data_IF_578384161733
#
_entry.id   IF_578384161733
#
_cell.length_a   1.000
_cell.length_b   1.000
_cell.length_c   1.000
_cell.angle_alpha   90.00
_cell.angle_beta   90.00
_cell.angle_gamma   90.00
#
_symmetry.space_group_name_H-M   'P 1'
#
loop_
_entity.id
_entity.type
_entity.pdbx_description
1 polymer ?
#
# COMPACT_ATOMS: atom_id res chain seq x y z
N UNK A 1 -10.57 12.64 -9.03
CA UNK A 1 -11.59 11.75 -9.30
C UNK A 1 -11.15 10.79 -8.40
N UNK A 2 -11.91 9.72 -8.25
CA UNK A 2 -11.63 8.20 -7.29
C UNK A 2 -11.60 7.02 -8.51
N UNK A 3 -10.60 6.32 -9.25
CA UNK A 3 -10.38 5.22 -9.79
C UNK A 3 -10.31 4.13 -9.35
N UNK A 4 -10.52 2.94 -10.29
CA UNK A 4 -10.48 1.64 -9.18
C UNK A 4 -11.46 1.70 -8.24
N UNK A 5 -10.67 0.31 -7.46
CA UNK A 5 -11.06 -0.12 -6.11
C UNK A 5 -12.92 -0.66 -6.41
N UNK A 6 -13.14 -0.96 -6.99
CA UNK A 6 -14.77 -1.54 -7.47
C UNK A 6 -15.04 -2.84 -6.68
N UNK A 7 -14.20 -3.54 -6.74
CA UNK A 7 -14.04 -4.81 -5.68
C UNK A 7 -14.32 -4.51 -4.39
N UNK A 8 -13.23 -3.39 -3.80
CA UNK A 8 -12.60 -3.36 -2.69
C UNK A 8 -14.36 -2.62 -1.64
N UNK A 9 -14.69 -1.86 -2.92
CA UNK A 9 -15.58 -1.19 -2.14
C UNK A 9 -17.14 -2.20 -2.29
N UNK A 10 -17.16 -2.55 -3.02
CA UNK A 10 -18.15 -3.45 -3.09
C UNK A 10 -18.65 -4.61 -2.04
N UNK A 11 -16.99 -4.94 -1.78
CA UNK A 11 -17.06 -5.93 -0.35
C UNK A 11 -17.30 -5.18 0.63
N UNK A 12 -16.95 -4.18 1.20
CA UNK A 12 -16.83 -2.89 2.25
C UNK A 12 -18.26 -2.80 2.19
N UNK A 13 -19.65 -2.16 1.17
CA UNK A 13 -21.11 -2.05 0.96
C UNK A 13 -21.97 -3.54 1.33
N UNK A 14 -21.08 -4.49 1.52
CA UNK A 14 -21.56 -6.11 1.51
C UNK A 14 -21.63 -6.04 2.93
N UNK A 15 -20.14 -5.51 3.10
CA UNK A 15 -20.44 -5.70 4.92
C UNK A 15 -21.33 -4.38 5.42
N UNK A 16 -21.04 -3.55 5.52
CA UNK A 16 -22.61 -2.18 5.69
C UNK A 16 -23.58 -2.55 5.87
N UNK A 17 -24.32 -3.53 4.89
CA UNK A 17 -25.87 -3.97 4.70
C UNK A 17 -25.72 -5.30 5.54
N UNK A 18 -25.18 -5.95 5.98
CA UNK A 18 -25.05 -6.86 6.99
C UNK A 18 -25.56 -6.56 8.51
N UNK A 19 -26.59 -7.41 9.22
CA UNK A 19 -26.83 -6.91 10.32
C UNK A 19 -26.45 -7.27 11.40
N UNK A 20 -25.41 -7.90 11.17
CA UNK A 20 -24.26 -8.16 12.50
C UNK A 20 -23.16 -7.52 12.98
N UNK A 21 -22.37 -7.38 13.90
CA UNK A 21 -20.88 -7.06 13.91
C UNK A 21 -20.35 -7.35 12.69
N UNK A 22 -19.03 -6.27 12.12
CA UNK A 22 -18.52 -6.36 11.03
C UNK A 22 -17.06 -5.85 11.36
N UNK A 23 -16.08 -6.97 10.97
CA UNK A 23 -14.61 -6.20 11.22
C UNK A 23 -13.95 -6.42 10.05
N UNK A 24 -13.55 -5.05 9.41
CA UNK A 24 -12.16 -5.27 8.29
C UNK A 24 -10.95 -4.65 8.77
N UNK A 25 -10.09 -5.07 7.86
CA UNK A 25 -8.66 -5.14 8.22
C UNK A 25 -8.61 -4.57 7.18
N UNK A 26 -7.78 -3.48 6.60
CA UNK A 26 -7.62 -2.65 5.21
C UNK A 26 -6.09 -2.68 5.57
N UNK A 27 -5.03 -2.99 4.68
CA UNK A 27 -3.86 -3.21 4.92
C UNK A 27 -2.84 -2.63 3.22
N UNK A 28 -1.84 -2.24 3.23
CA UNK A 28 -1.15 -2.61 2.12
C UNK A 28 0.05 -1.47 2.28
N UNK A 29 1.12 -1.17 1.72
CA UNK A 29 2.15 -0.04 1.47
C UNK A 29 1.38 1.21 1.45
N UNK A 30 2.04 2.19 1.78
CA UNK A 30 1.65 3.68 1.67
C UNK A 30 2.14 4.17 0.05
N UNK A 31 0.77 5.25 0.19
CA UNK A 31 0.86 5.72 -1.32
C UNK A 31 -0.52 4.88 -2.77
N UNK A 32 -0.82 3.45 -1.98
CA UNK A 32 -1.74 2.78 -2.69
C UNK A 32 -3.20 3.16 -2.41
N UNK A 33 -3.57 4.41 -1.64
CA UNK A 33 -4.91 5.05 -1.32
C UNK A 33 -5.14 4.21 -0.99
N UNK A 34 -5.33 3.74 0.42
CA UNK A 34 -5.83 2.97 1.42
C UNK A 34 -6.90 3.81 1.93
N UNK A 35 -6.53 5.02 2.42
CA UNK A 35 -7.72 6.16 3.45
C UNK A 35 -8.38 6.67 2.05
N UNK A 36 -7.98 7.03 0.95
CA UNK A 36 -9.11 7.84 -0.42
C UNK A 36 -10.17 6.46 -0.18
N UNK A 37 -9.86 5.10 -0.74
CA UNK A 37 -11.14 4.40 -0.51
C UNK A 37 -11.62 4.22 0.86
N UNK A 38 -11.25 4.26 2.05
CA UNK A 38 -12.36 4.49 3.03
C UNK A 38 -12.89 5.34 3.49
N UNK A 39 -12.49 7.10 2.47
CA UNK A 39 -12.70 8.25 2.78
C UNK A 39 -14.22 8.03 1.53
N UNK A 40 -13.77 7.74 -0.08
CA UNK A 40 -14.99 6.95 -0.34
C UNK A 40 -15.94 6.21 0.02
N UNK A 41 -15.82 5.55 0.54
CA UNK A 41 -16.47 4.44 1.08
C UNK A 41 -17.97 5.23 2.71
N UNK A 42 -16.97 5.65 3.09
CA UNK A 42 -17.25 6.48 4.08
C UNK A 42 -18.58 8.00 4.15
N UNK A 43 -18.40 8.37 3.00
CA UNK A 43 -18.58 9.67 2.32
C UNK A 43 -20.18 9.86 2.85
N UNK A 44 -21.11 9.17 2.97
CA UNK A 44 -22.73 9.56 2.81
C UNK A 44 -23.06 8.18 4.04
N UNK A 45 -22.74 7.73 4.91
CA UNK A 45 -22.53 6.95 5.90
C UNK A 45 -22.22 7.34 7.10
N UNK A 46 -22.95 6.92 8.28
CA UNK A 46 -22.57 7.11 9.41
C UNK A 46 -21.34 6.74 9.97
N UNK A 47 -20.58 7.23 10.23
CA UNK A 47 -18.87 6.72 10.31
C UNK A 47 -18.41 8.11 11.46
N UNK A 48 -17.76 7.18 12.29
CA UNK A 48 -16.54 7.80 12.83
C UNK A 48 -15.25 7.67 12.90
N UNK A 49 -14.63 8.28 11.79
CA UNK A 49 -13.14 8.55 11.01
C UNK A 49 -12.11 8.90 12.16
N UNK A 50 -11.17 7.70 12.74
CA UNK A 50 -9.99 8.41 13.27
C UNK A 50 -8.92 8.15 12.78
N UNK A 51 -7.41 8.96 13.08
CA UNK A 51 -6.81 8.91 12.02
C UNK A 51 -6.23 8.31 13.69
N UNK A 52 -4.63 7.83 13.71
CA UNK A 52 -3.81 7.65 14.22
C UNK A 52 -2.19 8.43 14.00
N UNK A 53 -2.06 8.69 14.94
CA UNK A 53 -0.67 9.50 14.82
C UNK A 53 0.51 9.31 15.55
N UNK A 54 1.76 9.18 15.57
CA UNK A 54 2.44 8.87 15.53
C UNK A 54 3.32 9.85 17.51
N UNK A 55 2.70 9.69 18.41
CA UNK A 55 2.21 10.64 19.75
C UNK A 55 2.15 9.28 20.27
N UNK A 56 2.01 10.04 21.34
CA UNK A 56 1.06 9.22 22.74
C UNK A 56 0.29 8.66 23.09
N UNK A 57 0.19 7.95 23.74
CA UNK A 57 -1.39 7.23 24.12
C UNK A 57 -2.36 8.26 24.42
N UNK A 58 -1.81 9.14 25.03
CA UNK A 58 -2.72 10.36 25.84
C UNK A 58 -3.08 11.14 24.47
N UNK A 59 -2.68 11.48 23.42
CA UNK A 59 -2.89 12.39 22.47
C UNK A 59 -3.84 11.74 21.38
N UNK A 60 -3.40 10.27 21.32
CA UNK A 60 -4.50 9.61 20.54
C UNK A 60 -6.09 8.83 20.80
N UNK A 61 -5.99 9.24 22.29
CA UNK A 61 -6.90 8.85 23.32
C UNK A 61 -7.67 10.07 22.79
N UNK A 62 -7.24 11.44 23.18
CA UNK A 62 -8.00 13.09 22.88
C UNK A 62 -8.35 12.51 21.40
N UNK A 63 -7.74 12.50 20.49
CA UNK A 63 -7.89 13.11 19.05
C UNK A 63 -9.23 11.62 18.98
N UNK A 64 -9.28 10.26 19.30
CA UNK A 64 -10.58 9.32 19.32
C UNK A 64 -11.70 9.75 19.83
N UNK A 65 -11.48 10.35 21.08
CA UNK A 65 -12.63 11.24 21.95
C UNK A 65 -13.02 11.92 21.19
N UNK A 66 -12.03 13.09 20.83
CA UNK A 66 -12.94 14.17 20.10
C UNK A 66 -14.06 13.75 18.66
N UNK A 67 -13.20 12.78 17.88
CA UNK A 67 -14.10 12.07 16.83
C UNK A 67 -14.98 11.30 17.04
N UNK A 68 -15.41 10.75 18.11
CA UNK A 68 -16.61 10.45 19.05
C UNK A 68 -17.47 11.64 19.06
N UNK A 69 -16.89 12.42 19.44
CA UNK A 69 -18.28 13.32 20.51
C UNK A 69 -18.75 14.31 19.67
N UNK A 70 -17.81 14.62 18.26
CA UNK A 70 -17.97 15.18 17.03
C UNK A 70 -19.59 14.59 16.47
N UNK A 71 -19.19 13.04 16.29
CA UNK A 71 -20.45 12.26 15.75
C UNK A 71 -22.05 12.64 16.73
N UNK A 72 -21.56 12.38 17.80
CA UNK A 72 -22.35 11.95 19.00
C UNK A 72 -23.13 13.40 18.93
N UNK A 73 -22.93 14.22 19.04
CA UNK A 73 -23.56 15.40 19.43
C UNK A 73 -23.23 16.30 18.29
N UNK A 74 -22.51 16.52 17.33
CA UNK A 74 -22.34 17.68 17.02
C UNK A 74 -21.19 18.71 16.97
N UNK A 75 -20.78 18.76 17.87
CA UNK A 75 -20.43 19.77 18.71
C UNK A 75 -18.73 19.04 19.24
N UNK A 76 -17.30 20.19 19.08
CA UNK A 76 -16.46 20.42 19.17
C UNK A 76 -16.28 20.14 20.95
N UNK A 77 -16.30 19.26 21.84
CA UNK A 77 -16.07 19.04 23.07
C UNK A 77 -14.59 19.11 23.39
N UNK A 78 -14.13 19.64 24.29
CA UNK A 78 -13.02 19.35 24.88
C UNK A 78 -13.02 18.04 26.10
N UNK A 79 -14.15 17.32 26.06
CA UNK A 79 -13.88 16.06 27.05
C UNK A 79 -13.31 14.80 26.20
N UNK A 80 -12.59 14.51 26.89
CA UNK A 80 -11.77 13.15 26.45
C UNK A 80 -12.27 12.14 27.18
N UNK A 81 -12.19 10.44 26.90
CA UNK A 81 -12.82 9.49 27.54
C UNK A 81 -11.28 9.51 28.83
N UNK A 82 -12.04 8.25 29.70
CA UNK A 82 -10.35 8.33 30.50
C UNK A 82 -9.93 6.92 30.09
N UNK A 83 -10.22 6.63 29.44
CA UNK A 83 -9.06 5.26 28.36
C UNK A 83 -10.07 5.03 27.20
N UNK A 84 -9.18 3.85 26.27
CA UNK A 84 -9.05 3.62 25.15
C UNK A 84 -10.80 2.88 24.92
N UNK A 85 -10.67 1.83 26.15
CA UNK A 85 -11.47 0.59 26.57
C UNK A 85 -13.00 1.77 26.64
N UNK A 86 -13.23 3.01 27.11
CA UNK A 86 -14.15 3.48 27.73
C UNK A 86 -14.72 4.15 26.24
N UNK A 87 -14.26 4.50 25.34
CA UNK A 87 -13.99 5.33 24.59
C UNK A 87 -14.79 4.27 23.32
N UNK A 88 -14.12 3.06 23.01
CA UNK A 88 -14.14 2.35 22.33
C UNK A 88 -15.46 1.17 22.69
N UNK A 89 -15.79 1.04 24.43
CA UNK A 89 -17.37 0.47 25.12
C UNK A 89 -18.23 1.45 24.23
N UNK A 90 -18.04 2.70 24.37
CA UNK A 90 -18.91 3.72 24.11
C UNK A 90 -19.63 4.08 22.92
N UNK A 91 -18.53 3.30 21.34
CA UNK A 91 -19.29 3.01 19.95
C UNK A 91 -20.02 2.18 19.79
N UNK A 92 -19.49 0.80 20.71
CA UNK A 92 -20.54 -0.86 20.99
C UNK A 92 -21.28 0.02 20.97
N UNK A 93 -21.73 0.47 22.15
CA UNK A 93 -22.99 0.72 22.63
C UNK A 93 -24.12 1.79 21.59
N UNK A 94 -23.10 2.65 21.40
CA UNK A 94 -23.89 3.33 19.79
C UNK A 94 -24.47 2.79 19.02
N UNK A 95 -23.69 1.49 18.59
CA UNK A 95 -23.84 0.52 17.33
C UNK A 95 -24.81 -0.44 17.57
N UNK A 96 -25.70 -0.92 19.05
CA UNK A 96 -26.55 -1.57 19.09
C UNK A 96 -27.90 -1.30 18.78
N UNK A 97 -28.16 0.05 18.21
CA UNK A 97 -29.17 0.72 17.40
C UNK A 97 -29.23 1.13 16.66
N UNK A 98 -28.30 1.23 15.81
CA UNK A 98 -28.09 1.15 14.21
C UNK A 98 -26.58 0.96 13.71
N UNK A 99 -26.60 1.12 12.81
CA UNK A 99 -25.20 0.63 11.86
C UNK A 99 -24.65 2.12 12.05
N UNK A 100 -23.15 1.70 12.96
CA UNK A 100 -22.17 2.99 12.75
C UNK A 100 -21.01 2.05 12.20
N UNK A 101 -19.95 2.81 11.93
CA UNK A 101 -18.99 2.26 11.14
C UNK A 101 -17.45 3.27 12.15
N UNK A 102 -16.86 2.48 12.55
CA UNK A 102 -15.78 2.91 13.43
C UNK A 102 -14.70 2.49 12.49
N UNK A 103 -13.96 3.61 12.03
CA UNK A 103 -12.74 3.31 11.19
C UNK A 103 -11.19 4.04 12.52
N UNK A 104 -10.46 3.29 12.16
CA UNK A 104 -8.87 3.30 12.97
C UNK A 104 -8.08 3.75 11.78
N UNK A 105 -8.00 4.39 11.16
CA UNK A 105 -7.10 4.82 10.04
C UNK A 105 -5.05 4.69 10.67
N UNK A 106 -4.42 4.04 10.31
CA UNK A 106 -2.95 4.22 10.64
C UNK A 106 -2.79 3.56 12.05
N UNK A 107 -3.77 2.67 12.30
CA UNK A 107 -3.84 1.86 13.73
C UNK A 107 -2.35 1.45 13.91
N UNK A 108 -1.60 1.07 13.15
CA UNK A 108 -0.25 0.69 13.88
C UNK A 108 0.81 1.49 15.24
N UNK A 109 0.31 2.92 14.62
CA UNK A 109 0.76 3.89 15.33
C UNK A 109 0.38 4.23 16.61
N UNK A 110 -1.51 4.10 16.57
CA UNK A 110 -2.28 3.97 17.84
C UNK A 110 -1.96 2.69 18.61
N UNK A 111 -1.62 1.39 18.21
CA UNK A 111 -1.08 0.46 18.63
C UNK A 111 -0.09 0.38 19.52
N UNK A 112 1.15 1.12 18.85
CA UNK A 112 2.58 1.23 19.24
C UNK A 112 2.22 1.42 20.26
N UNK A 113 1.87 3.25 20.29
CA UNK A 113 1.78 3.90 21.71
C UNK A 113 0.57 3.37 22.89
N UNK A 114 -0.35 2.56 22.65
CA UNK A 114 -1.20 1.71 23.66
C UNK A 114 -1.01 0.37 23.54
N UNK A 115 -0.67 -0.63 24.17
CA UNK A 115 0.14 -1.91 24.11
C UNK A 115 -1.35 -2.75 24.74
N UNK A 116 -1.81 -2.15 25.14
CA UNK A 116 -3.41 -3.21 25.59
C UNK A 116 -4.53 -2.86 24.47
N UNK A 117 -4.50 -1.98 23.34
CA UNK A 117 -5.72 -1.38 22.45
C UNK A 117 -6.08 -3.18 22.17
N UNK A 118 -5.13 -3.88 21.01
CA UNK A 118 -5.78 -4.96 20.60
C UNK A 118 -6.10 -5.86 21.56
N UNK A 119 -5.89 -6.62 23.11
CA UNK A 119 -6.40 -6.61 24.12
C UNK A 119 -8.07 -6.41 24.39
N UNK A 120 -7.76 -4.97 24.46
CA UNK A 120 -9.24 -4.09 24.90
C UNK A 120 -9.79 -4.23 23.62
N UNK A 121 -9.75 -4.34 22.29
CA UNK A 121 -10.38 -4.83 21.32
C UNK A 121 -11.11 -6.15 21.18
N UNK A 122 -10.31 -7.11 21.76
CA UNK A 122 -10.50 -8.47 21.85
C UNK A 122 -11.74 -8.33 22.53
N UNK A 123 -11.62 -8.23 23.93
CA UNK A 123 -12.53 -8.12 24.82
C UNK A 123 -14.12 -7.38 24.45
N UNK A 124 -14.17 -6.56 23.82
CA UNK A 124 -15.29 -5.61 23.32
C UNK A 124 -15.68 -6.06 22.32
N UNK A 125 -15.10 -6.85 21.43
CA UNK A 125 -15.66 -7.59 20.40
C UNK A 125 -16.16 -8.87 21.17
N UNK A 126 -15.56 -9.68 21.65
CA UNK A 126 -16.05 -10.70 22.13
C UNK A 126 -17.84 -10.66 23.01
N UNK A 127 -17.23 -9.72 23.95
CA UNK A 127 -18.28 -8.76 24.53
C UNK A 127 -20.05 -8.13 23.73
N UNK A 128 -19.87 -7.60 22.52
CA UNK A 128 -20.67 -6.82 22.00
C UNK A 128 -21.45 -7.30 20.90
N UNK A 129 -20.27 -8.24 19.96
CA UNK A 129 -20.56 -8.55 18.44
C UNK A 129 -22.04 -9.38 18.49
N UNK A 130 -22.69 -9.82 19.44
CA UNK A 130 -23.82 -10.48 19.29
C UNK A 130 -25.09 -9.11 18.96
N UNK A 131 -24.93 -8.49 20.14
CA UNK A 131 -25.86 -6.81 20.27
C UNK A 131 -25.59 -5.84 19.58
N UNK A 132 -24.31 -5.41 18.61
CA UNK A 132 -23.69 -4.22 18.11
C UNK A 132 -23.88 -4.90 16.52
N UNK A 133 -24.47 -3.84 15.61
CA UNK A 133 -24.12 -3.43 14.40
C UNK A 133 -23.12 -2.62 13.99
N UNK A 134 -22.24 -2.75 15.18
CA UNK A 134 -20.62 -1.83 14.60
C UNK A 134 -20.05 -2.66 13.51
N UNK A 135 -19.89 -2.02 12.57
CA UNK A 135 -18.47 -1.92 11.49
C UNK A 135 -17.71 -1.24 11.83
N UNK A 136 -16.12 -2.32 12.41
CA UNK A 136 -15.20 -1.84 12.80
C UNK A 136 -14.13 -1.88 12.15
N UNK A 137 -13.35 -0.87 11.35
CA UNK A 137 -12.41 -0.96 9.73
C UNK A 137 -11.29 -0.79 10.68
N UNK A 138 -10.31 -1.64 10.79
CA UNK A 138 -8.70 -1.07 10.84
C UNK A 138 -7.78 -1.09 9.56
N UNK A 139 -7.06 0.19 9.68
CA UNK A 139 -6.63 0.15 8.50
C UNK A 139 -5.11 0.64 8.90
N UNK A 140 -4.07 0.03 8.29
CA UNK A 140 -2.46 0.51 8.45
C UNK A 140 -1.83 0.19 7.05
N UNK A 141 -0.51 1.54 7.16
CA UNK A 141 0.44 1.20 5.91
C UNK A 141 1.76 0.04 6.40
N UNK A 142 1.89 0.15 7.83
CA UNK A 142 3.07 -0.75 7.84
C UNK A 142 2.40 -2.30 7.90
N UNK A 143 2.90 -2.63 6.90
CA UNK A 143 2.44 -4.37 6.31
C UNK A 143 3.12 -5.57 7.87
N UNK A 144 4.14 -5.22 8.06
CA UNK A 144 4.98 -6.14 8.36
C UNK A 144 4.23 -6.08 10.15
N UNK A 145 3.61 -4.82 10.16
CA UNK A 145 2.89 -4.69 11.38
C UNK A 145 1.67 -5.52 11.64
N UNK A 146 0.66 -4.95 10.21
CA UNK A 146 -0.80 -5.70 10.15
C UNK A 146 -0.39 -6.97 9.75
N UNK A 147 -0.01 -7.39 9.13
CA UNK A 147 0.70 -8.90 9.12
C UNK A 147 0.91 -9.92 10.94
N UNK A 148 1.81 -9.18 11.01
CA UNK A 148 2.53 -10.15 12.31
C UNK A 148 1.71 -9.91 14.07
N UNK A 149 0.99 -8.51 13.80
CA UNK A 149 0.32 -8.03 15.13
C UNK A 149 -0.99 -8.31 15.23
N UNK A 150 -1.37 -8.06 13.97
CA UNK A 150 -3.48 -8.37 13.38
C UNK A 150 -3.76 -9.39 13.18
N UNK A 151 -2.88 -9.76 11.85
CA UNK A 151 -3.45 -10.85 11.17
C UNK A 151 -2.67 -12.58 11.48
N UNK A 152 -1.93 -12.58 12.32
CA UNK A 152 -1.01 -13.42 12.43
C UNK A 152 -1.84 -14.53 13.77
N UNK A 153 -1.50 -15.69 13.72
CA UNK A 153 -2.10 -16.39 14.76
C UNK A 153 -2.32 -16.37 16.18
N UNK A 154 -1.41 -15.80 16.64
CA UNK A 154 -0.66 -15.50 17.84
C UNK A 154 -1.24 -14.02 18.00
N UNK A 155 -2.12 -13.27 17.15
CA UNK A 155 -2.51 -12.27 17.43
C UNK A 155 -3.62 -11.80 18.42
N UNK A 156 -3.82 -10.72 19.70
CA UNK A 156 -5.24 -10.93 20.03
C UNK A 156 -6.27 -10.83 18.81
N UNK A 157 -6.25 -10.10 17.91
CA UNK A 157 -7.52 -9.73 17.04
C UNK A 157 -7.78 -11.05 16.05
N UNK A 158 -6.65 -12.53 16.24
CA UNK A 158 -6.89 -13.28 15.04
C UNK A 158 -8.03 -14.07 15.45
N UNK A 159 -9.07 -14.75 14.01
CA UNK A 159 -10.49 -15.63 14.14
C UNK A 159 -11.20 -14.24 14.23
N UNK A 160 -11.15 -13.34 14.54
CA UNK A 160 -12.62 -12.13 14.48
C UNK A 160 -12.41 -11.32 13.89
N UNK A 161 -11.71 -10.94 13.05
CA UNK A 161 -12.14 -10.25 11.61
C UNK A 161 -13.34 -11.22 10.60
N UNK A 162 -14.22 -10.21 10.22
CA UNK A 162 -14.55 -11.01 9.06
C UNK A 162 -14.10 -10.67 7.79
N UNK A 163 -13.89 -9.97 7.31
CA UNK A 163 -13.07 -9.35 5.89
C UNK A 163 -11.26 -8.73 6.33
N UNK A 164 -10.79 -9.37 5.36
CA UNK A 164 -9.35 -8.66 4.83
C UNK A 164 -9.10 -8.09 3.51
N UNK A 165 -8.29 -6.86 3.65
CA UNK A 165 -8.31 -6.66 2.31
C UNK A 165 -7.04 -5.72 1.98
N UNK A 166 -6.35 -6.40 1.18
CA UNK A 166 -4.82 -6.09 1.12
C UNK A 166 -4.77 -4.97 -0.28
N UNK A 167 -4.71 -3.85 0.06
CA UNK A 167 -5.08 -2.80 -1.33
C UNK A 167 -3.20 -2.91 -1.59
N UNK A 168 -3.57 -3.14 -3.05
CA UNK A 168 -2.28 -3.56 -4.48
C UNK A 168 -2.58 -1.72 -4.83
N UNK A 169 -1.15 -1.32 -5.40
CA UNK A 169 -1.10 -0.54 -6.41
C UNK A 169 -2.19 -1.24 -7.57
N UNK A 170 -2.83 -0.13 -8.58
CA UNK A 170 -3.53 -0.70 -9.86
C UNK A 170 -2.54 -1.37 -10.61
N UNK A 171 -3.36 -2.01 -11.28
CA UNK A 171 -3.17 -2.74 -12.52
C UNK A 171 -2.65 -2.36 -13.87
N UNK A 172 -2.41 -2.18 -14.83
CA UNK A 172 -2.33 -1.71 -15.83
C UNK A 172 -3.96 -1.62 -16.46
N UNK A 173 -4.47 -2.11 -16.71
CA UNK A 173 -6.35 -1.68 -17.13
C UNK A 173 -6.84 -0.61 -16.04
N UNK A 174 -6.45 -0.47 -14.67
CA UNK A 174 -7.08 0.27 -13.69
C UNK A 174 -6.00 2.20 -13.83
N UNK A 175 -4.70 1.41 -14.19
CA UNK A 175 -4.11 2.93 -14.66
C UNK A 175 -4.06 3.74 -15.90
N UNK A 176 -4.67 3.09 -17.01
CA UNK A 176 -4.90 3.30 -18.33
C UNK A 176 -6.47 4.07 -17.97
N UNK A 177 -6.91 3.86 -17.10
CA UNK A 177 -8.35 4.82 -16.80
C UNK A 177 -7.96 5.91 -15.93
N UNK A 178 -6.68 6.21 -15.37
CA UNK A 178 -6.20 7.38 -14.74
C UNK A 178 -5.51 7.93 -16.15
N UNK A 179 -4.74 7.73 -16.75
CA UNK A 179 -4.07 8.46 -17.81
C UNK A 179 -4.58 8.63 -19.32
N UNK A 180 -6.43 9.39 -19.22
CA UNK A 180 -7.42 8.93 -20.25
C UNK A 180 -6.59 9.70 -21.38
N UNK A 181 -5.58 11.01 -21.61
CA UNK A 181 -5.21 11.48 -22.69
C UNK A 181 -3.89 10.69 -23.26
N UNK A 182 -3.14 9.89 -23.24
CA UNK A 182 -2.07 9.09 -23.73
C UNK A 182 -2.65 7.86 -24.36
N UNK A 183 -1.71 7.92 -25.55
CA UNK A 183 -1.67 6.82 -26.72
C UNK A 183 -1.58 5.52 -25.64
N UNK A 184 -2.74 4.04 -26.89
CA UNK A 184 -1.96 2.68 -25.99
C UNK A 184 -0.23 3.00 -25.42
N UNK A 185 0.53 3.19 -26.39
CA UNK A 185 2.35 3.06 -26.50
C UNK A 185 2.32 3.75 -24.92
N UNK A 186 1.93 5.31 -24.84
CA UNK A 186 2.24 5.97 -24.08
C UNK A 186 1.69 5.44 -22.47
N UNK A 187 0.21 5.15 -22.30
CA UNK A 187 0.14 4.00 -21.66
C UNK A 187 0.99 2.92 -20.60
N UNK A 188 1.41 2.63 -21.87
CA UNK A 188 2.12 1.36 -21.32
C UNK A 188 3.48 1.58 -20.91
N UNK A 189 4.44 2.53 -21.95
CA UNK A 189 5.31 3.60 -21.02
C UNK A 189 5.39 3.78 -19.86
N UNK A 190 4.20 4.41 -19.65
CA UNK A 190 3.95 5.31 -18.21
C UNK A 190 3.49 4.92 -17.65
N UNK A 191 3.07 3.61 -17.48
CA UNK A 191 2.83 1.95 -16.30
C UNK A 191 4.46 1.84 -16.62
N UNK A 192 5.43 1.50 -17.20
CA UNK A 192 6.52 1.23 -16.97
C UNK A 192 7.14 2.06 -16.07
N UNK A 193 6.99 3.24 -16.30
CA UNK A 193 8.10 4.41 -15.74
C UNK A 193 7.37 5.12 -14.09
N UNK A 194 5.82 4.95 -14.21
CA UNK A 194 5.60 5.36 -12.80
C UNK A 194 4.21 4.27 -11.92
N UNK A 195 4.72 3.01 -12.68
CA UNK A 195 4.09 2.15 -11.72
C UNK A 195 2.38 2.00 -11.64
N UNK A 196 1.69 1.09 -11.19
CA UNK A 196 0.10 1.53 -10.58
C UNK A 196 -0.04 2.02 -9.29
N UNK A 197 0.79 2.99 -8.63
CA UNK A 197 0.71 3.64 -7.15
C UNK A 197 0.20 4.48 -7.49
N UNK A 198 -1.25 5.22 -6.99
CA UNK A 198 -1.55 6.32 -7.47
C UNK A 198 -1.49 7.81 -7.12
N UNK A 199 -0.99 7.62 -5.76
CA UNK A 199 0.08 8.55 -5.79
C UNK A 199 1.14 9.04 -6.37
N UNK A 200 1.96 8.19 -7.15
CA UNK A 200 2.79 8.21 -8.26
C UNK A 200 2.51 8.95 -9.43
N UNK A 201 1.03 8.11 -9.71
CA UNK A 201 0.51 8.76 -10.67
C UNK A 201 -0.13 10.37 -11.07
N UNK A 202 -0.30 10.75 -9.84
CA UNK A 202 -0.80 12.18 -9.43
C UNK A 202 0.20 12.83 -9.92
N UNK A 203 1.47 12.79 -9.98
CA UNK A 203 2.29 13.77 -10.08
C UNK A 203 2.40 13.10 -11.98
N UNK A 204 2.14 12.59 -12.53
CA UNK A 204 2.04 12.44 -14.07
C UNK A 204 0.77 13.47 -14.52
N UNK A 205 1.22 14.14 -15.99
CA UNK A 205 0.36 14.68 -16.37
C UNK A 205 0.00 14.27 -18.26
N UNK A 206 -0.98 13.41 -18.23
CA UNK A 206 -1.22 13.11 -19.40
C UNK A 206 -1.92 13.74 -20.85
N UNK A 207 -1.63 15.30 -20.53
CA UNK A 207 -1.27 15.96 -21.38
C UNK A 207 -0.03 16.62 -21.92
N UNK A 208 1.02 16.29 -21.14
CA UNK A 208 2.25 16.25 -21.75
C UNK A 208 2.67 14.86 -22.07
N UNK A 209 4.00 14.98 -23.08
CA UNK A 209 4.66 13.74 -23.35
C UNK A 209 5.18 12.78 -22.21
N UNK A 210 5.37 11.49 -22.56
CA UNK A 210 5.97 10.61 -21.32
C UNK A 210 7.05 10.89 -21.18
N UNK A 211 8.25 11.60 -22.37
CA UNK A 211 9.17 12.33 -22.10
C UNK A 211 9.52 13.55 -20.72
N UNK A 212 8.23 14.52 -21.28
CA UNK A 212 8.21 15.38 -20.56
C UNK A 212 8.15 15.43 -18.84
N UNK A 213 6.93 14.20 -18.89
CA UNK A 213 7.00 13.82 -17.71
C UNK A 213 7.91 13.07 -16.85
N UNK A 214 8.97 12.26 -17.72
CA UNK A 214 10.16 11.45 -17.15
C UNK A 214 11.33 13.07 -16.29
N UNK A 215 11.43 13.89 -17.84
CA UNK A 215 12.20 14.96 -17.59
C UNK A 215 11.80 15.58 -16.20
N UNK A 216 10.30 16.34 -15.71
CA UNK A 216 9.89 17.17 -14.92
C UNK A 216 9.81 16.14 -13.45
N UNK A 217 9.76 14.70 -13.64
CA UNK A 217 9.66 14.14 -12.01
C UNK A 217 10.86 13.47 -11.98
N UNK A 218 11.54 12.51 -12.42
CA UNK A 218 12.64 11.65 -11.97
C UNK A 218 13.78 12.09 -12.59
N UNK A 219 13.81 13.56 -13.40
CA UNK A 219 15.18 13.85 -13.59
C UNK A 219 15.18 15.23 -13.22
N UNK A 220 14.37 15.79 -12.08
CA UNK A 220 13.69 17.22 -11.52
C UNK A 220 14.18 16.96 -9.86
N UNK A 221 15.46 17.24 -9.35
CA UNK A 221 15.69 16.94 -7.68
C UNK A 221 14.89 18.05 -7.03
N UNK A 222 13.94 18.98 -7.71
CA UNK A 222 12.49 19.86 -6.94
C UNK A 222 11.08 18.76 -6.64
N UNK A 223 11.11 17.64 -7.88
CA UNK A 223 10.35 16.80 -8.04
C UNK A 223 9.94 15.49 -6.62
N UNK A 224 8.97 15.46 -5.96
CA UNK A 224 8.77 14.62 -4.49
C UNK A 224 9.19 13.08 -5.83
N UNK A 225 8.96 12.68 -6.65
CA UNK A 225 9.55 11.38 -7.32
C UNK A 225 10.82 11.21 -7.02
N UNK A 226 11.64 12.21 -7.67
CA UNK A 226 12.92 12.22 -7.56
C UNK A 226 13.97 11.65 -6.15
N UNK A 227 13.31 11.95 -5.06
CA UNK A 227 13.64 11.51 -3.82
C UNK A 227 12.95 10.20 -2.98
N UNK A 228 11.69 9.84 -4.08
CA UNK A 228 10.76 8.83 -3.69
C UNK A 228 11.63 7.64 -3.11
N UNK A 229 12.19 7.07 -3.73
CA UNK A 229 12.53 5.40 -3.48
C UNK A 229 13.33 5.47 -2.02
N UNK A 230 14.40 6.61 -1.82
CA UNK A 230 15.37 7.11 -0.50
C UNK A 230 14.16 7.27 0.48
N UNK A 231 13.20 8.09 0.49
CA UNK A 231 12.25 8.81 1.94
C UNK A 231 10.90 7.37 1.80
N UNK A 232 10.75 7.01 1.30
CA UNK A 232 10.75 5.52 1.54
C UNK A 232 11.06 4.96 2.04
N UNK A 233 11.98 4.53 1.80
CA UNK A 233 12.73 3.34 2.65
C UNK A 233 13.85 3.97 3.37
N UNK A 234 14.05 5.11 4.16
CA UNK A 234 14.26 6.07 5.42
C UNK A 234 12.92 5.49 6.11
N UNK A 235 11.38 5.71 5.81
CA UNK A 235 10.38 5.52 6.37
C UNK A 235 10.41 3.91 6.99
N UNK A 236 10.73 3.60 6.22
CA UNK A 236 10.24 1.86 6.45
C UNK A 236 10.85 1.36 7.02
N UNK A 237 12.54 1.31 6.81
CA UNK A 237 13.68 0.24 7.37
C UNK A 237 14.48 0.90 8.29
N UNK A 238 15.47 0.47 9.03
CA UNK A 238 16.34 1.17 10.06
C UNK A 238 17.59 1.35 9.31
N UNK A 239 18.00 0.66 8.25
CA UNK A 239 19.49 0.47 7.22
C UNK A 239 19.31 0.74 5.79
N UNK A 240 18.53 1.98 5.64
CA UNK A 240 18.17 1.76 4.42
C UNK A 240 19.67 1.59 3.32
N UNK A 241 20.89 1.94 3.44
CA UNK A 241 22.16 1.18 2.83
C UNK A 241 21.95 0.09 2.34
N UNK A 242 22.50 -0.65 2.85
CA UNK A 242 21.65 -2.14 2.54
C UNK A 242 21.03 -2.52 1.31
N UNK A 243 19.69 -1.96 1.72
CA UNK A 243 18.43 -1.81 1.25
C UNK A 243 18.74 -1.56 -0.25
N UNK A 244 19.11 -0.43 -0.36
CA UNK A 244 19.70 0.53 -1.74
C UNK A 244 20.50 -0.49 -2.49
N UNK A 245 21.69 -0.89 -1.77
CA UNK A 245 22.80 -2.48 -2.85
C UNK A 245 21.87 -2.98 -3.37
N UNK A 246 20.84 -3.62 -2.40
CA UNK A 246 20.17 -4.86 -2.99
C UNK A 246 19.71 -4.42 -4.23
N UNK A 247 18.74 -3.10 -4.05
CA UNK A 247 17.63 -2.63 -5.49
C UNK A 247 18.25 -2.73 -6.41
N UNK A 248 19.63 -1.84 -6.12
CA UNK A 248 20.31 -1.44 -7.01
C UNK A 248 21.02 -2.64 -7.81
N UNK A 249 21.64 -3.76 -7.02
CA UNK A 249 22.00 -4.80 -7.14
C UNK A 249 21.13 -5.58 -8.13
N UNK A 250 19.70 -5.49 -8.30
CA UNK A 250 18.79 -6.45 -8.81
C UNK A 250 18.35 -5.62 -10.15
N UNK A 251 18.15 -3.86 -9.92
CA UNK A 251 18.08 -2.98 -11.08
C UNK A 251 19.10 -3.11 -12.39
N UNK A 252 20.26 -3.45 -11.70
CA UNK A 252 21.32 -3.56 -12.50
C UNK A 252 21.42 -5.41 -12.54
N UNK A 253 20.51 -6.34 -12.99
CA UNK A 253 20.82 -7.40 -13.50
C UNK A 253 20.98 -9.01 -13.08
N UNK A 254 20.92 -8.13 -11.67
CA UNK A 254 20.93 -9.57 -10.20
C UNK A 254 19.91 -10.18 -10.06
N UNK A 255 19.98 -11.13 -10.82
CA UNK A 255 18.58 -11.85 -10.39
C UNK A 255 18.35 -13.22 -8.85
N UNK A 256 19.70 -13.84 -8.87
CA UNK A 256 19.76 -15.01 -8.04
C UNK A 256 20.68 -14.12 -6.86
N UNK A 257 19.85 -15.28 -5.64
CA UNK A 257 20.66 -14.45 -4.33
C UNK A 257 21.78 -14.65 -3.87
N UNK A 258 22.70 -15.30 -4.74
CA UNK A 258 24.27 -15.31 -4.91
C UNK A 258 24.82 -14.27 -5.88
N UNK A 259 24.42 -13.81 -6.65
CA UNK A 259 24.28 -12.62 -7.47
C UNK A 259 24.31 -11.47 -7.46
N UNK A 260 22.94 -11.19 -6.54
CA UNK A 260 22.67 -10.32 -5.57
C UNK A 260 23.63 -10.04 -3.87
N UNK A 261 24.06 -11.23 -3.35
CA UNK A 261 25.06 -11.11 -2.16
C UNK A 261 26.37 -10.59 -2.70
N UNK A 262 26.82 -11.20 -3.94
CA UNK A 262 28.15 -11.10 -4.55
C UNK A 262 28.17 -9.56 -5.04
N UNK A 263 27.38 -9.37 -5.92
CA UNK A 263 27.18 -7.34 -5.71
C UNK A 263 27.62 -6.38 -4.48
N UNK A 264 26.69 -6.68 -3.79
CA UNK A 264 26.22 -6.53 -2.40
C UNK A 264 27.47 -5.90 -1.46
N UNK A 265 28.19 -7.33 -1.46
CA UNK A 265 29.60 -7.35 -0.90
C UNK A 265 29.08 -8.70 0.89
N UNK A 266 27.57 -8.71 0.82
CA UNK A 266 27.39 -9.36 2.15
C UNK A 266 26.74 -10.51 1.70
N UNK A 267 26.89 -11.21 2.62
CA UNK A 267 26.44 -12.52 2.77
C UNK A 267 25.02 -13.32 2.48
N UNK A 268 25.32 -14.21 1.90
CA UNK A 268 23.12 -14.80 1.18
C UNK A 268 23.12 -14.37 2.05
N UNK A 269 22.48 -15.04 3.49
CA UNK A 269 21.90 -15.03 4.62
C UNK A 269 21.67 -13.37 5.12
N UNK A 270 22.26 -12.90 5.00
CA UNK A 270 22.02 -11.53 5.73
C UNK A 270 20.94 -10.67 4.28
N UNK A 271 21.74 -11.34 2.88
CA UNK A 271 21.05 -10.33 1.99
C UNK A 271 19.91 -11.12 1.49
N UNK A 272 19.15 -12.69 2.37
CA UNK A 272 18.24 -13.38 2.47
C UNK A 272 17.01 -12.40 3.08
N UNK A 273 17.53 -12.09 4.66
CA UNK A 273 16.78 -11.20 5.42
C UNK A 273 16.39 -9.77 4.57
N UNK A 274 17.01 -9.20 4.82
CA UNK A 274 16.56 -7.57 3.75
C UNK A 274 15.83 -8.07 2.41
N UNK A 275 15.77 -9.26 1.95
CA UNK A 275 15.25 -9.36 0.34
C UNK A 275 13.42 -10.02 1.12
N UNK A 276 13.74 -10.74 2.10
CA UNK A 276 12.05 -11.08 2.60
C UNK A 276 11.53 -9.66 2.90
N UNK A 277 12.29 -8.64 3.53
CA UNK A 277 11.39 -7.40 3.59
C UNK A 277 11.23 -6.92 2.58
N UNK A 278 11.89 -6.58 1.65
CA UNK A 278 11.61 -5.74 0.34
C UNK A 278 10.48 -6.82 -0.25
N UNK A 279 10.40 -7.88 0.26
CA UNK A 279 9.46 -8.53 -0.48
C UNK A 279 7.64 -8.28 -0.15
N UNK A 280 7.99 -8.06 1.73
CA UNK A 280 7.01 -7.77 2.06
C UNK A 280 6.57 -6.61 1.98
N UNK A 281 7.61 -5.50 1.22
CA UNK A 281 7.17 -3.91 1.24
C UNK A 281 7.19 -3.92 -0.30
N UNK A 282 6.31 -4.74 -0.78
CA UNK A 282 6.23 -4.77 -2.65
C UNK A 282 6.71 -3.75 -2.71
N UNK A 283 8.51 -3.98 -3.14
CA UNK A 283 9.02 -3.55 -3.93
C UNK A 283 9.69 -4.36 -4.68
N UNK A 284 10.21 -5.73 -4.02
CA UNK A 284 10.63 -7.18 -4.72
C UNK A 284 10.14 -7.70 -4.94
N UNK A 285 9.86 -8.85 -6.09
CA UNK A 285 9.02 -10.34 -5.75
C UNK A 285 9.94 -11.42 -6.26
N UNK A 286 9.43 -12.76 -5.81
CA UNK A 286 10.28 -14.15 -5.80
C UNK A 286 9.20 -14.88 -6.80
N UNK A 287 9.99 -14.65 -7.71
CA UNK A 287 9.50 -15.92 -9.14
C UNK A 287 9.87 -17.08 -8.57
N UNK A 288 9.14 -18.54 -8.78
CA UNK A 288 9.75 -20.01 -8.72
C UNK A 288 9.24 -20.82 -10.09
N UNK A 289 9.81 -21.22 -10.86
CA UNK A 289 9.38 -21.39 -11.84
C UNK A 289 8.34 -23.03 -11.74
N UNK A 290 7.09 -22.54 -11.96
CA UNK A 290 5.55 -23.89 -12.16
C UNK A 290 6.49 -25.20 -12.11
N UNK A 291 6.33 -25.96 -11.17
CA UNK A 291 6.35 -27.45 -10.98
C UNK A 291 7.53 -27.69 -10.36
N UNK A 292 8.36 -26.42 -9.72
CA UNK A 292 9.58 -26.70 -9.36
C UNK A 292 9.71 -26.45 -7.73
N UNK A 293 10.03 -27.69 -7.19
CA UNK A 293 10.33 -27.77 -5.49
C UNK A 293 11.71 -27.03 -4.90
N UNK A 294 12.95 -27.10 -5.72
CA UNK A 294 13.92 -26.29 -5.29
C UNK A 294 14.30 -24.78 -5.26
N UNK A 295 14.56 -24.01 -4.85
CA UNK A 295 15.26 -23.11 -4.01
C UNK A 295 15.96 -22.31 -4.95
N UNK A 296 16.82 -23.30 -5.66
CA UNK A 296 18.40 -22.61 -6.46
C UNK A 296 17.52 -22.21 -7.65
N UNK A 297 16.33 -21.97 -8.61
CA UNK A 297 15.99 -21.19 -9.44
C UNK A 297 15.29 -20.11 -9.33
N UNK A 298 15.32 -19.29 -8.38
CA UNK A 298 13.88 -18.57 -7.48
C UNK A 298 14.95 -17.44 -7.95
N UNK A 299 13.51 -16.47 -8.44
CA UNK A 299 14.44 -15.67 -9.68
C UNK A 299 13.74 -14.45 -9.05
N UNK A 300 14.59 -13.12 -8.55
CA UNK A 300 14.30 -11.68 -8.06
C UNK A 300 14.35 -11.13 -8.90
N UNK A 301 13.29 -9.99 -8.69
CA UNK A 301 12.79 -8.95 -9.52
C UNK A 301 12.20 -8.21 -8.58
N UNK A 302 12.41 -6.67 -9.53
CA UNK A 302 11.76 -5.38 -9.20
C UNK A 302 10.44 -5.54 -8.98
N UNK A 303 8.99 -5.26 -8.33
CA UNK A 303 7.86 -5.29 -8.85
C UNK A 303 7.23 -4.10 -9.02
N UNK A 304 7.67 -2.99 -7.87
CA UNK A 304 7.49 -1.77 -8.48
C UNK A 304 7.91 -1.14 -9.47
N UNK A 305 7.41 -0.86 -10.34
CA UNK A 305 7.70 -0.29 -12.45
C UNK A 305 8.40 1.15 -11.32
N UNK A 306 8.20 2.14 -10.66
CA UNK A 306 8.71 3.45 -10.17
C UNK A 306 9.78 2.93 -9.63
N UNK A 307 10.04 2.29 -8.95
CA UNK A 307 11.58 1.73 -8.49
C UNK A 307 12.35 1.20 -9.36
N UNK A 308 12.02 0.83 -10.32
CA UNK A 308 12.81 -0.25 -11.56
C UNK A 308 12.89 0.58 -12.32
N UNK A 309 12.15 1.75 -12.60
CA UNK A 309 13.13 2.99 -13.78
C UNK A 309 13.85 3.53 -12.72
N UNK A 310 13.45 3.99 -11.49
CA UNK A 310 14.34 4.77 -11.31
C UNK A 310 16.16 4.44 -10.58
N UNK A 311 15.88 3.01 -9.98
CA UNK A 311 17.20 2.08 -9.67
C UNK A 311 18.03 1.86 -10.74
N UNK A 312 17.30 2.10 -11.85
CA UNK A 312 17.89 1.64 -13.55
C UNK A 312 18.48 2.68 -14.42
N UNK A 313 17.86 3.95 -13.91
CA UNK A 313 18.64 5.01 -14.83
C UNK A 313 18.56 6.52 -14.08
N UNK A 314 18.11 6.42 -12.84
CA UNK A 314 18.43 7.84 -12.35
C UNK A 314 19.68 7.80 -11.40
N UNK A 315 20.29 6.97 -10.40
CA UNK A 315 21.42 6.70 -9.95
C UNK A 315 22.72 6.83 -10.88
N UNK A 316 23.00 6.50 -12.28
CA UNK A 316 24.02 6.22 -13.12
C UNK A 316 23.87 7.74 -13.62
N UNK A 317 22.75 8.84 -13.48
CA UNK A 317 22.86 10.28 -14.24
C UNK A 317 22.57 11.37 -13.04
N UNK A 318 22.82 10.71 -11.70
CA UNK A 318 22.99 11.96 -10.70
C UNK A 318 23.95 13.07 -10.81
N UNK A 319 24.55 12.88 -11.60
CA UNK A 319 25.69 13.92 -11.61
C UNK A 319 25.68 14.85 -12.19
N UNK A 320 24.71 14.51 -13.43
CA UNK A 320 24.41 15.12 -14.67
C UNK A 320 22.94 16.09 -14.54
N UNK A 321 21.83 15.39 -13.36
CA UNK A 321 20.71 15.82 -13.41
C UNK A 321 20.84 16.71 -12.20
N UNK A 322 21.74 16.73 -11.61
CA UNK A 322 22.09 17.72 -10.45
C UNK A 322 23.02 19.46 -10.79
N UNK A 323 23.62 19.05 -12.24
CA UNK A 323 23.83 20.33 -12.86
C UNK A 323 23.05 20.71 -14.37
N UNK A 324 21.41 20.23 -13.92
CA UNK A 324 20.71 20.80 -14.84
C UNK A 324 20.80 20.38 -16.16
N UNK A 325 21.22 19.78 -16.64
CA UNK A 325 21.67 18.84 -17.85
C UNK A 325 20.39 18.10 -18.00
N UNK A 326 19.33 18.14 -17.72
CA UNK A 326 18.12 17.27 -17.86
C UNK A 326 17.88 16.50 -19.29
N UNK A 327 18.08 17.54 -20.05
CA UNK A 327 17.86 16.95 -21.75
C UNK A 327 19.41 16.28 -22.03
N UNK A 328 20.46 16.24 -21.39
CA UNK A 328 21.43 15.20 -21.77
C UNK A 328 21.18 13.85 -20.96
N UNK A 329 20.87 13.74 -19.94
CA UNK A 329 20.16 12.80 -18.95
C UNK A 329 18.94 12.06 -19.70
N UNK A 330 18.41 12.83 -20.22
CA UNK A 330 17.31 11.84 -21.22
C UNK A 330 17.39 11.48 -21.95
N UNK A 331 18.53 11.72 -23.34
CA UNK A 331 18.72 11.51 -23.84
C UNK A 331 19.80 9.94 -23.84
N UNK A 332 20.62 10.13 -22.59
CA UNK A 332 21.05 8.62 -22.69
C UNK A 332 20.32 7.26 -21.94
N UNK A 333 18.92 7.77 -21.32
CA UNK A 333 18.13 7.16 -21.03
C UNK A 333 17.07 6.69 -22.09
N UNK A 334 17.06 7.19 -22.99
CA UNK A 334 15.82 7.11 -24.49
C UNK A 334 16.16 5.77 -25.05
N UNK A 335 17.36 6.08 -25.58
CA UNK A 335 17.77 4.34 -26.05
C UNK A 335 17.58 3.13 -25.49
N UNK A 336 17.73 2.90 -24.05
CA UNK A 336 17.14 2.23 -23.39
C UNK A 336 15.93 1.49 -22.67
N UNK A 337 15.07 2.74 -23.19
CA UNK A 337 13.20 2.58 -23.04
C UNK A 337 13.27 1.50 -23.91
N UNK A 338 13.11 0.89 -25.03
CA UNK A 338 12.68 0.00 -25.58
C UNK A 338 13.10 -1.58 -25.32
N UNK A 339 14.53 -1.81 -24.50
CA UNK A 339 14.97 -2.69 -23.85
C UNK A 339 14.13 -3.11 -22.63
N UNK A 340 14.17 -2.05 -22.23
CA UNK A 340 13.47 -1.89 -20.17
C UNK A 340 11.72 -2.08 -20.51
N UNK A 341 11.53 -1.83 -21.62
CA UNK A 341 9.86 -2.42 -21.48
C UNK A 341 9.56 -3.56 -22.10
N UNK A 342 10.47 -4.22 -22.35
CA UNK A 342 10.51 -6.04 -22.84
C UNK A 342 9.61 -6.81 -21.00
N UNK A 343 10.28 -6.81 -20.37
CA UNK A 343 9.82 -7.18 -19.32
C UNK A 343 8.03 -6.73 -18.76
N UNK A 344 8.62 -4.95 -18.77
CA UNK A 344 7.33 -4.47 -18.15
C UNK A 344 6.00 -5.55 -19.24
N UNK A 345 6.34 -5.58 -20.45
CA UNK A 345 4.94 -5.74 -21.37
C UNK A 345 4.72 -6.87 -21.35
N UNK A 346 5.46 -8.17 -20.99
CA UNK A 346 5.53 -9.54 -20.66
C UNK A 346 4.41 -9.32 -19.19
N UNK A 347 4.53 -8.74 -17.88
CA UNK A 347 3.76 -8.25 -16.81
C UNK A 347 2.47 -7.89 -17.72
N UNK A 348 2.29 -6.86 -18.29
CA UNK A 348 1.07 -6.56 -19.09
C UNK A 348 0.31 -7.76 -19.71
N UNK A 349 0.70 -8.24 -20.38
CA UNK A 349 0.27 -9.47 -21.26
C UNK A 349 -0.51 -10.42 -19.97
N UNK A 350 0.40 -10.87 -19.04
CA UNK A 350 -0.02 -11.63 -17.77
C UNK A 350 -0.91 -11.19 -17.19
N UNK A 351 -1.09 -9.55 -16.47
CA UNK A 351 -2.48 -9.39 -16.29
C UNK A 351 -3.23 -9.32 -16.92
N UNK A 352 -3.12 -8.69 -18.58
CA UNK A 352 -4.24 -9.55 -19.52
C UNK A 352 -5.06 -10.76 -19.30
N UNK A 353 -4.47 -11.82 -19.91
CA UNK A 353 -4.16 -13.33 -19.74
C UNK A 353 -4.95 -13.67 -18.40
N UNK A 354 -4.81 -12.63 -17.20
CA UNK A 354 -5.64 -13.59 -15.93
C UNK A 354 -7.01 -12.87 -15.76
N UNK A 355 -7.24 -11.90 -16.34
CA UNK A 355 -8.71 -10.96 -16.76
C UNK A 355 -9.14 -11.87 -17.33
N UNK A 356 -8.92 -12.30 -18.50
CA UNK A 356 -9.84 -13.07 -19.42
C UNK A 356 -9.80 -14.72 -18.36
N UNK A 357 -9.07 -14.84 -17.86
CA UNK A 357 -9.45 -16.38 -17.14
C UNK A 357 -10.80 -16.03 -16.13
N UNK A 358 -10.71 -14.78 -15.45
CA UNK A 358 -11.96 -14.70 -14.80
C UNK A 358 -13.19 -14.46 -15.28
N UNK A 359 -13.09 -13.91 -16.57
CA UNK A 359 -14.61 -13.44 -17.60
C UNK A 359 -14.90 -14.93 -18.28
N UNK A 360 -14.12 -15.63 -18.63
CA UNK A 360 -14.28 -17.45 -18.63
C UNK A 360 -14.93 -17.99 -17.70
N UNK A 361 -14.96 -17.92 -16.67
CA UNK A 361 -14.94 -18.60 -16.13
C UNK A 361 -16.56 -18.58 -15.53
N UNK A 362 -17.33 -19.56 -16.09
CA UNK A 362 -19.08 -19.25 -16.03
C UNK A 362 -19.21 -19.08 -14.15
N UNK A 363 -20.16 -18.34 -13.67
CA UNK A 363 -20.01 -18.57 -11.87
C UNK A 363 -20.76 -19.77 -11.84
N UNK A 364 -20.05 -20.99 -11.57
CA UNK A 364 -21.26 -22.29 -11.23
C UNK A 364 -21.44 -21.64 -9.60
N UNK A 365 -22.41 -20.79 -10.08
CA UNK A 365 -23.45 -20.71 -9.02
C UNK A 365 -24.50 -22.23 -8.96
N UNK A 366 -23.72 -22.71 -7.54
CA UNK A 366 -24.87 -23.91 -7.16
C UNK A 366 -25.41 -23.27 -5.80
#
# INVERSE_FOLDING_TARGET
>A
MFIGRERELQALERLFYSDHFEFAVIYGRRRVGKTALISRFIQDKDAIYFMGVESSEKQNLENLSKSIMEYSSGIEAETSFLSFQAALEYVFRLAEKKRVILTIDEYPYVARASKSLASTLQLLIDKYKEASKLMLILCGSSMSYMEDQVLAYKAPLYGRRTAQMKIQPFDFAETCRYCQYFSPEEKALMYGVAGGTPQYLLQMNDHQSVEENIKNTFLNPNSAIYEEPSSLLKQEVREPAIYNAIITAIATGASRMAEISTKVGEDSNVCSTYVKNLIALGIIRKEVPYGEKTTRKTIYSIEDNMFRFWYRFVPENNSIIARGAVELAYRRIEPHLSDYMGHIFEDICSQYLLSLIHISEPTRLL
#
